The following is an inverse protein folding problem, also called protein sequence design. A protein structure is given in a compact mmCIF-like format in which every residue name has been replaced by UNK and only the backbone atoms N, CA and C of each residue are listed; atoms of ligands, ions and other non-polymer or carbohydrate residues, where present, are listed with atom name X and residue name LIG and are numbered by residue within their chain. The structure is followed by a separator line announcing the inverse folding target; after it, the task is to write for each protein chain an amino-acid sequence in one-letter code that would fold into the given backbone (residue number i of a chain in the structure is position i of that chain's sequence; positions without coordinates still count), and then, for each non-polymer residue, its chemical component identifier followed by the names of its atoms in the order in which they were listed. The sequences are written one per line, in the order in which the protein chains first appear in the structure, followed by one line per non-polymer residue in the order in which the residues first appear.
data_IF_721082667911
#
_entry.id   IF_721082667911
#
_cell.length_a   1.000
_cell.length_b   1.000
_cell.length_c   1.000
_cell.angle_alpha   90.00
_cell.angle_beta   90.00
_cell.angle_gamma   90.00
#
_symmetry.space_group_name_H-M   'P 1'
#
loop_
_entity.id
_entity.type
_entity.pdbx_description
1 polymer ?
#
# COMPACT_ATOMS: atom_id res chain seq x y z
N UNK A 1 -15.87 -4.37 -2.88
CA UNK A 1 -14.45 -4.44 -2.84
C UNK A 1 -13.96 -5.55 -1.10
N UNK A 2 -14.38 -4.69 -0.46
CA UNK A 2 -13.70 -5.28 1.12
C UNK A 2 -14.22 -6.50 1.35
N UNK A 3 -15.80 -7.09 1.06
CA UNK A 3 -16.16 -8.21 1.57
C UNK A 3 -15.61 -9.23 0.35
N UNK A 4 -15.60 -9.35 -0.93
CA UNK A 4 -14.13 -9.92 -1.69
C UNK A 4 -13.18 -10.14 -1.09
N UNK A 5 -12.56 -9.56 -1.30
CA UNK A 5 -10.78 -9.51 0.01
C UNK A 5 -11.06 -10.48 1.25
N UNK A 6 -12.36 -10.15 2.42
CA UNK A 6 -12.61 -10.68 3.19
C UNK A 6 -12.58 -12.44 2.66
N UNK A 7 -13.73 -12.50 1.69
CA UNK A 7 -13.99 -13.86 1.42
C UNK A 7 -12.39 -14.40 1.00
N UNK A 8 -11.77 -13.61 0.14
CA UNK A 8 -10.33 -14.20 -0.47
C UNK A 8 -9.62 -15.18 0.46
N UNK A 9 -9.62 -13.76 1.70
CA UNK A 9 -8.47 -14.01 3.03
C UNK A 9 -9.62 -15.30 4.06
N UNK A 10 -10.85 -15.37 3.86
CA UNK A 10 -11.49 -16.74 4.84
C UNK A 10 -10.59 -18.22 3.53
N UNK A 11 -10.99 -17.82 2.51
CA UNK A 11 -10.45 -18.93 1.82
C UNK A 11 -9.12 -19.43 1.60
N UNK A 12 -8.01 -18.52 2.17
CA UNK A 12 -6.34 -18.76 2.50
C UNK A 12 -6.96 -19.49 3.94
N UNK A 13 -7.19 -18.78 4.56
CA UNK A 13 -7.55 -19.78 6.13
C UNK A 13 -7.69 -21.14 5.84
N UNK A 14 -8.80 -21.24 5.46
CA UNK A 14 -9.46 -22.78 5.01
C UNK A 14 -8.21 -23.12 4.15
N UNK A 15 -7.46 -23.19 3.38
CA UNK A 15 -6.65 -23.37 2.65
C UNK A 15 -5.35 -24.39 4.01
N UNK A 16 -4.89 -23.11 4.77
CA UNK A 16 -3.80 -23.42 4.77
C UNK A 16 -3.67 -24.24 6.51
N UNK A 17 -5.58 -24.23 6.98
CA UNK A 17 -6.05 -25.37 7.91
C UNK A 17 -5.98 -26.59 7.18
N UNK A 18 -6.81 -26.72 5.78
CA UNK A 18 -6.67 -28.06 5.54
C UNK A 18 -5.14 -28.90 5.53
N UNK A 19 -4.36 -27.58 5.17
CA UNK A 19 -2.74 -28.34 5.44
C UNK A 19 -1.90 -28.61 6.28
N UNK A 20 -2.52 -28.11 7.41
CA UNK A 20 -2.07 -27.92 8.75
C UNK A 20 -2.34 -29.59 9.27
N UNK A 21 -3.96 -29.22 9.22
CA UNK A 21 -4.16 -31.22 9.43
C UNK A 21 -3.82 -32.26 8.81
N UNK A 22 -3.47 -31.93 7.46
CA UNK A 22 -2.58 -32.92 6.72
C UNK A 22 -1.62 -33.30 7.32
N UNK A 23 -0.77 -32.02 7.58
CA UNK A 23 0.76 -32.40 8.36
C UNK A 23 0.58 -32.98 9.77
N UNK A 24 -0.43 -33.14 10.26
CA UNK A 24 -0.43 -33.27 11.60
C UNK A 24 -0.91 -34.63 12.10
N UNK A 25 -1.90 -34.99 10.76
CA UNK A 25 -2.12 -36.89 10.69
C UNK A 25 -0.43 -37.22 10.07
N UNK A 26 0.24 -36.93 9.01
CA UNK A 26 1.57 -37.33 9.07
C UNK A 26 2.47 -37.99 9.42
N UNK A 27 2.61 -36.65 10.81
CA UNK A 27 3.61 -36.75 11.46
C UNK A 27 2.97 -37.68 13.02
N UNK A 28 1.79 -37.71 13.11
CA UNK A 28 1.45 -38.74 13.83
C UNK A 28 1.20 -40.42 13.53
N UNK A 29 2.12 -40.27 11.77
CA UNK A 29 1.79 -41.64 11.64
C UNK A 29 0.88 -42.64 11.15
N UNK A 30 -0.33 -42.05 10.90
CA UNK A 30 -1.68 -41.83 10.14
C UNK A 30 -2.00 -41.85 8.87
N UNK A 31 -2.03 -42.53 7.97
CA UNK A 31 -2.53 -42.27 6.46
C UNK A 31 -3.49 -41.20 6.28
N UNK A 32 -3.18 -40.20 5.68
CA UNK A 32 -4.30 -39.28 5.42
C UNK A 32 -5.63 -39.51 4.70
N UNK A 33 -6.23 -39.36 5.61
CA UNK A 33 -7.89 -39.80 5.45
C UNK A 33 -8.58 -39.10 3.89
N UNK A 34 -8.72 -39.44 2.98
CA UNK A 34 -9.11 -38.90 1.75
C UNK A 34 -8.61 -37.59 1.18
N UNK A 35 -6.88 -38.36 1.25
CA UNK A 35 -5.65 -37.15 0.52
C UNK A 35 -6.96 -37.13 -0.78
N UNK A 36 -7.07 -37.53 -2.02
CA UNK A 36 -7.46 -36.76 -3.04
C UNK A 36 -8.57 -36.04 -2.89
N UNK A 37 -9.61 -36.26 -1.77
CA UNK A 37 -10.51 -35.21 -1.70
C UNK A 37 -10.10 -34.10 -1.09
N UNK A 38 -9.28 -34.02 -0.37
CA UNK A 38 -8.35 -32.73 0.53
C UNK A 38 -7.90 -31.81 -0.37
N UNK A 39 -7.53 -32.72 -1.30
CA UNK A 39 -6.44 -32.09 -3.01
C UNK A 39 -7.32 -30.92 -3.62
N UNK A 40 -8.47 -31.90 -4.09
CA UNK A 40 -9.11 -31.47 -4.46
C UNK A 40 -9.93 -30.04 -4.52
N UNK A 41 -10.00 -30.14 -3.04
CA UNK A 41 -11.00 -29.12 -2.24
C UNK A 41 -9.78 -27.76 -2.36
N UNK A 42 -8.33 -28.05 -1.52
CA UNK A 42 -7.63 -27.02 -1.82
C UNK A 42 -7.70 -26.56 -3.44
N UNK A 43 -7.55 -27.02 -4.03
CA UNK A 43 -7.70 -26.43 -5.81
C UNK A 43 -8.83 -25.51 -5.78
N UNK A 44 -9.95 -26.52 -5.62
CA UNK A 44 -11.73 -25.39 -5.84
C UNK A 44 -11.20 -23.98 -4.90
N UNK A 45 -10.50 -24.34 -3.53
CA UNK A 45 -10.32 -23.36 -2.76
C UNK A 45 -9.46 -22.02 -3.25
N UNK A 46 -8.68 -22.14 -4.35
CA UNK A 46 -7.21 -21.47 -4.60
C UNK A 46 -8.09 -20.60 -5.98
N UNK A 47 -8.87 -21.42 -6.79
CA UNK A 47 -9.55 -21.30 -7.98
C UNK A 47 -10.39 -20.11 -7.56
N UNK A 48 -11.36 -20.56 -6.91
CA UNK A 48 -12.27 -19.35 -5.69
C UNK A 48 -11.42 -17.95 -5.30
N UNK A 49 -10.45 -18.26 -5.00
CA UNK A 49 -9.51 -16.84 -4.24
C UNK A 49 -8.96 -16.31 -5.13
N UNK A 50 -8.98 -17.11 -6.27
CA UNK A 50 -8.28 -16.27 -7.44
C UNK A 50 -9.82 -15.81 -8.25
N UNK A 51 -10.68 -15.84 -8.20
CA UNK A 51 -11.90 -15.68 -8.86
C UNK A 51 -12.70 -14.19 -8.04
N UNK A 52 -12.46 -14.60 -6.98
CA UNK A 52 -12.49 -13.14 -5.85
C UNK A 52 -11.26 -11.97 -6.09
N UNK A 53 -10.20 -12.55 -6.37
CA UNK A 53 -9.42 -11.29 -6.71
C UNK A 53 -9.32 -11.01 -7.89
N UNK A 54 -10.01 -11.25 -9.32
CA UNK A 54 -10.55 -10.98 -10.46
C UNK A 54 -11.89 -9.87 -10.29
N UNK A 55 -12.59 -10.22 -9.21
CA UNK A 55 -13.22 -9.46 -8.79
C UNK A 55 -13.28 -8.00 -8.34
N UNK A 56 -12.57 -8.22 -7.05
CA UNK A 56 -11.94 -6.90 -6.22
C UNK A 56 -11.19 -5.89 -7.49
N UNK A 57 -10.69 -6.29 -8.30
CA UNK A 57 -9.78 -5.33 -9.51
C UNK A 57 -10.93 -5.01 -10.35
N UNK A 58 -11.63 -5.82 -10.81
CA UNK A 58 -13.02 -4.98 -11.59
C UNK A 58 -13.34 -4.32 -10.87
N UNK A 59 -14.16 -4.27 -9.30
CA UNK A 59 -14.65 -3.12 -8.51
C UNK A 59 -13.73 -2.51 -8.42
N UNK A 60 -12.91 -2.60 -8.87
CA UNK A 60 -11.79 -1.72 -7.93
C UNK A 60 -11.87 -0.72 -9.23
N UNK A 61 -11.50 -0.60 -10.38
CA UNK A 61 -11.70 -0.41 -12.14
C UNK A 61 -13.19 0.58 -12.27
N UNK A 62 -14.29 -0.46 -11.68
CA UNK A 62 -15.45 0.19 -11.75
C UNK A 62 -16.18 1.39 -11.29
N UNK A 63 -15.00 1.53 -9.78
CA UNK A 63 -15.52 2.78 -8.50
C UNK A 63 -14.69 3.47 -9.49
N UNK A 64 -13.47 2.98 -9.38
CA UNK A 64 -12.38 4.65 -9.99
C UNK A 64 -13.14 5.03 -11.09
N UNK A 65 -13.45 4.44 -12.59
CA UNK A 65 -13.70 5.05 -13.81
C UNK A 65 -15.28 5.59 -13.35
N UNK A 66 -16.44 5.44 -12.53
CA UNK A 66 -17.20 5.98 -12.37
C UNK A 66 -17.19 7.49 -11.07
N UNK A 67 -15.68 7.36 -10.58
CA UNK A 67 -15.99 8.70 -9.98
C UNK A 67 -15.62 9.68 -10.44
N UNK A 68 -14.39 8.90 -11.29
CA UNK A 68 -13.47 9.74 -12.17
C UNK A 68 -13.98 10.48 -13.30
N UNK A 69 -15.43 10.10 -13.87
CA UNK A 69 -16.68 10.49 -14.87
C UNK A 69 -17.09 11.59 -14.18
N UNK A 70 -17.94 11.12 -13.00
CA UNK A 70 -18.72 12.29 -11.94
C UNK A 70 -17.85 13.53 -12.01
N UNK A 71 -16.84 13.40 -10.68
CA UNK A 71 -15.62 14.58 -10.51
C UNK A 71 -15.64 15.73 -11.90
N UNK A 72 -15.23 14.81 -12.78
CA UNK A 72 -15.11 15.44 -14.21
C UNK A 72 -16.41 16.19 -14.88
N UNK A 73 -17.23 15.81 -15.16
CA UNK A 73 -18.13 16.32 -15.16
C UNK A 73 -18.92 17.47 -14.19
N UNK A 74 -18.71 17.28 -12.73
CA UNK A 74 -19.39 18.22 -12.07
C UNK A 74 -17.96 19.50 -11.92
N UNK A 75 -17.25 19.18 -12.17
CA UNK A 75 -15.96 20.16 -12.15
C UNK A 75 -16.41 21.12 -14.06
N UNK A 76 -16.79 20.10 -14.89
CA UNK A 76 -17.07 20.83 -15.71
C UNK A 76 -18.30 22.15 -16.08
N UNK A 77 -19.35 20.89 -15.67
CA UNK A 77 -20.66 22.09 -15.27
C UNK A 77 -20.33 23.20 -14.01
N UNK A 78 -19.41 23.22 -13.15
CA UNK A 78 -18.99 24.21 -12.60
C UNK A 78 -18.45 25.39 -13.00
N UNK A 79 -17.40 24.84 -13.97
CA UNK A 79 -16.99 25.84 -14.67
C UNK A 79 -17.84 26.63 -15.52
N UNK A 80 -19.02 26.14 -16.61
CA UNK A 80 -19.56 26.64 -17.18
C UNK A 80 -20.96 27.34 -16.10
N UNK A 81 -21.05 26.80 -15.08
CA UNK A 81 -21.63 28.07 -13.80
C UNK A 81 -21.32 29.74 -14.07
N UNK A 82 -20.27 29.23 -14.12
CA UNK A 82 -19.20 30.79 -13.29
C UNK A 82 -18.91 31.46 -15.07
N UNK A 83 -19.59 30.65 -15.66
CA UNK A 83 -19.03 31.60 -16.69
C UNK A 83 -17.66 32.55 -17.34
N UNK A 84 -17.98 33.80 -17.85
CA UNK A 84 -16.63 34.21 -18.02
C UNK A 84 -15.35 34.69 -16.75
N UNK A 85 -16.46 34.79 -15.89
CA UNK A 85 -15.56 34.61 -14.26
C UNK A 85 -14.89 33.55 -13.66
N UNK A 86 -15.10 32.37 -14.12
CA UNK A 86 -13.69 31.39 -13.78
C UNK A 86 -12.39 31.66 -13.47
N UNK A 87 -11.95 32.48 -14.37
CA UNK A 87 -10.77 33.05 -14.82
C UNK A 87 -10.35 33.68 -13.31
N UNK A 88 -11.70 34.42 -12.88
CA UNK A 88 -10.72 35.12 -11.82
C UNK A 88 -11.02 34.27 -10.84
N UNK A 89 -11.21 32.94 -10.29
CA UNK A 89 -11.16 31.89 -9.20
C UNK A 89 -10.24 30.96 -9.42
N UNK A 90 -9.63 30.78 -10.73
CA UNK A 90 -9.17 29.87 -10.82
C UNK A 90 -8.45 29.82 -12.33
N UNK A 91 -7.20 29.85 -12.81
CA UNK A 91 -6.34 30.02 -14.02
C UNK A 91 -6.74 28.45 -14.78
N UNK A 92 -6.86 29.02 -16.30
CA UNK A 92 -6.62 27.86 -16.90
C UNK A 92 -5.69 26.57 -16.67
N UNK A 93 -4.58 27.20 -16.43
CA UNK A 93 -3.44 25.61 -16.48
C UNK A 93 -4.00 25.03 -14.78
N UNK A 94 -4.29 25.49 -14.02
CA UNK A 94 -4.78 25.35 -12.62
C UNK A 94 -5.88 24.17 -13.01
N UNK A 95 -6.83 24.97 -13.73
CA UNK A 95 -8.31 24.21 -14.26
C UNK A 95 -7.48 22.77 -14.73
N UNK A 96 -7.24 22.75 -15.85
CA UNK A 96 -6.50 21.50 -16.26
C UNK A 96 -5.81 20.51 -15.92
N UNK A 97 -4.36 21.13 -14.83
CA UNK A 97 -4.08 20.24 -13.75
C UNK A 97 -5.45 19.59 -12.85
N UNK A 98 -6.13 20.06 -12.23
CA UNK A 98 -7.41 19.94 -11.54
C UNK A 98 -7.74 18.44 -11.87
N UNK A 99 -8.48 18.66 -13.21
CA UNK A 99 -8.58 17.94 -14.21
C UNK A 99 -8.02 16.60 -15.24
N UNK A 100 -6.75 17.02 -14.81
CA UNK A 100 -6.37 15.83 -14.98
C UNK A 100 -5.57 14.84 -14.01
N UNK A 101 -4.37 15.70 -12.97
CA UNK A 101 -3.57 15.15 -12.09
C UNK A 101 -4.67 14.89 -10.69
N UNK A 102 -5.49 16.16 -9.95
CA UNK A 102 -5.79 15.90 -9.05
C UNK A 102 -7.08 14.48 -9.21
N UNK A 103 -7.85 14.65 -10.42
CA UNK A 103 -8.91 13.62 -10.59
C UNK A 103 -8.36 12.34 -10.26
N UNK A 104 -7.61 12.16 -11.21
CA UNK A 104 -6.49 10.57 -10.80
C UNK A 104 -5.75 10.40 -9.38
N UNK A 105 -5.38 11.52 -8.32
CA UNK A 105 -5.13 11.58 -7.37
C UNK A 105 -6.52 11.17 -6.54
N UNK A 106 -7.78 11.40 -6.58
CA UNK A 106 -9.09 11.51 -6.52
C UNK A 106 -9.16 10.08 -6.48
N UNK A 107 -9.20 9.26 -7.96
CA UNK A 107 -9.65 7.95 -8.25
C UNK A 107 -8.54 7.34 -7.85
N UNK A 108 -7.04 7.11 -7.32
CA UNK A 108 -6.23 6.31 -6.53
C UNK A 108 -6.71 6.28 -5.07
N UNK A 109 -7.64 7.13 -4.37
CA UNK A 109 -8.02 7.11 -3.14
C UNK A 109 -9.44 6.70 -3.25
N UNK A 110 -10.30 6.83 -3.99
CA UNK A 110 -11.41 6.05 -3.80
C UNK A 110 -11.68 4.56 -4.27
N UNK A 111 -10.78 3.99 -5.15
CA UNK A 111 -10.81 3.40 -5.64
C UNK A 111 -10.10 1.91 -5.23
N UNK A 112 -8.79 2.53 -4.67
CA UNK A 112 -7.57 1.30 -4.13
C UNK A 112 -7.51 1.67 -2.69
N UNK A 113 -7.20 3.14 -2.09
CA UNK A 113 -7.23 3.60 -0.37
C UNK A 113 -8.30 3.13 0.20
N UNK A 114 -9.39 3.91 -0.03
CA UNK A 114 -10.34 3.24 1.09
C UNK A 114 -10.96 2.07 1.20
N UNK A 115 -10.99 1.31 -0.07
CA UNK A 115 -11.63 0.20 0.65
C UNK A 115 -10.11 -0.77 1.23
N UNK A 116 -9.42 -0.44 0.86
CA UNK A 116 -7.96 -1.34 1.16
C UNK A 116 -7.77 -0.85 3.15
N UNK A 117 -8.19 0.62 3.33
CA UNK A 117 -8.27 0.71 4.78
C UNK A 117 -9.74 0.14 5.32
N UNK A 118 -10.33 -0.25 5.10
CA UNK A 118 -11.57 -1.38 5.66
C UNK A 118 -11.28 -2.37 6.02
N UNK A 119 -10.26 -3.05 4.43
CA UNK A 119 -9.80 -4.52 4.84
C UNK A 119 -9.09 -4.35 5.43
N UNK A 120 -7.84 -3.46 6.01
CA UNK A 120 -7.05 -3.58 6.94
C UNK A 120 -7.23 -3.58 8.13
N UNK A 121 -8.20 -3.18 8.74
CA UNK A 121 -8.84 -2.87 10.06
C UNK A 121 -9.74 -4.74 10.25
N UNK A 122 -10.16 -5.20 9.17
CA UNK A 122 -10.89 -6.25 9.36
C UNK A 122 -10.18 -7.48 9.16
N UNK A 123 -9.24 -7.55 8.36
CA UNK A 123 -8.53 -8.81 8.05
C UNK A 123 -7.71 -8.79 9.64
N UNK A 124 -6.68 -8.52 10.55
CA UNK A 124 -6.47 -8.65 11.54
C UNK A 124 -7.78 -8.92 12.67
N UNK A 125 -8.93 -8.53 12.51
CA UNK A 125 -9.59 -8.85 13.80
C UNK A 125 -10.32 -10.10 13.14
N UNK A 126 -10.38 -10.60 12.04
CA UNK A 126 -10.75 -12.03 11.97
C UNK A 126 -9.91 -12.95 11.63
N UNK A 127 -8.52 -12.50 11.65
CA UNK A 127 -7.49 -13.70 12.02
C UNK A 127 -7.22 -13.69 13.51
N UNK A 128 -7.19 -12.50 14.16
CA UNK A 128 -7.36 -12.67 15.48
C UNK A 128 -8.59 -13.59 16.39
N UNK A 129 -9.49 -13.54 15.96
CA UNK A 129 -10.96 -14.06 16.21
C UNK A 129 -10.50 -16.11 16.03
N UNK A 130 -9.73 -16.46 14.48
CA UNK A 130 -10.02 -17.60 14.42
C UNK A 130 -8.36 -18.43 15.20
N UNK A 131 -7.38 -17.81 15.18
CA UNK A 131 -5.95 -18.24 15.39
C UNK A 131 -6.12 -17.83 16.93
N UNK A 132 -7.28 -16.77 17.43
CA UNK A 132 -6.59 -16.79 19.52
C UNK A 132 -7.72 -18.53 19.83
N UNK A 133 -8.24 -18.86 18.74
CA UNK A 133 -8.79 -20.32 19.06
C UNK A 133 -7.81 -21.03 19.66
N UNK A 134 -6.74 -21.25 18.74
CA UNK A 134 -5.80 -22.07 18.39
C UNK A 134 -5.05 -21.90 19.61
N UNK A 135 -4.24 -20.73 19.47
CA UNK A 135 -3.04 -20.52 20.66
C UNK A 135 -3.43 -18.96 20.88
N UNK A 136 -4.00 -18.50 22.17
CA UNK A 136 -3.94 -17.54 22.27
C UNK A 136 -3.47 -16.13 22.26
N UNK A 137 -2.29 -16.93 22.98
CA UNK A 137 -1.35 -15.79 23.34
C UNK A 137 -0.42 -15.30 22.64
N UNK A 138 -0.04 -16.24 21.34
CA UNK A 138 0.99 -16.02 20.02
C UNK A 138 -0.73 -14.87 19.04
N UNK A 139 -1.65 -15.69 19.24
CA UNK A 139 -2.57 -14.31 18.74
C UNK A 139 -2.46 -13.38 19.27
N UNK A 140 -2.67 -12.93 20.61
CA UNK A 140 -2.34 -11.70 21.18
C UNK A 140 -1.30 -10.93 20.72
N UNK A 141 -0.27 -11.32 20.94
CA UNK A 141 1.04 -10.67 20.10
C UNK A 141 1.02 -10.48 19.25
N UNK A 142 0.70 -11.05 18.18
CA UNK A 142 0.29 -10.63 16.80
C UNK A 142 -0.71 -9.24 16.34
N UNK A 143 -1.58 -9.35 17.29
CA UNK A 143 -2.44 -8.36 17.18
C UNK A 143 -2.05 -7.19 17.92
N UNK A 144 -1.14 -7.26 19.35
CA UNK A 144 -1.06 -6.05 19.53
C UNK A 144 0.12 -5.08 18.85
N UNK A 145 0.72 -5.97 17.73
CA UNK A 145 1.71 -5.50 16.65
C UNK A 145 1.20 -5.06 15.40
N UNK A 146 0.25 -5.76 15.42
CA UNK A 146 -1.07 -4.54 14.24
C UNK A 146 -0.35 -2.86 14.42
N UNK A 147 -1.09 -2.40 15.07
CA UNK A 147 -1.54 -1.22 15.47
C UNK A 147 0.18 -0.67 15.25
N UNK A 148 1.22 -0.86 15.24
CA UNK A 148 2.44 -0.55 15.74
C UNK A 148 2.82 0.23 14.10
N UNK A 149 1.93 -0.71 12.71
CA UNK A 149 2.43 -0.32 11.48
C UNK A 149 2.01 1.27 11.21
N UNK A 150 0.67 1.61 11.54
CA UNK A 150 0.21 2.43 11.07
C UNK A 150 1.14 4.43 12.08
N UNK A 151 1.45 3.74 12.95
CA UNK A 151 2.16 4.49 14.08
C UNK A 151 3.56 4.68 13.49
N UNK A 152 4.38 3.73 13.01
CA UNK A 152 5.70 3.50 12.34
C UNK A 152 5.34 4.72 10.80
N UNK A 153 4.31 4.36 9.92
CA UNK A 153 4.09 5.28 8.81
C UNK A 153 3.86 6.68 9.85
N UNK A 154 2.87 6.93 10.19
CA UNK A 154 2.63 8.46 10.69
C UNK A 154 4.17 9.19 11.65
N UNK A 155 4.89 8.40 12.32
CA UNK A 155 6.30 9.04 12.59
C UNK A 155 7.13 9.36 11.54
N UNK A 156 6.93 8.47 10.53
CA UNK A 156 8.10 8.38 9.27
C UNK A 156 7.22 9.68 8.11
N UNK A 157 6.22 9.76 8.41
CA UNK A 157 5.47 11.13 8.03
C UNK A 157 5.69 12.62 8.04
N UNK A 158 5.79 12.52 9.34
CA UNK A 158 6.35 13.74 9.78
C UNK A 158 7.67 13.94 9.99
N UNK A 159 8.59 13.28 9.99
CA UNK A 159 9.95 13.83 9.44
C UNK A 159 9.88 14.16 7.34
N UNK A 160 9.22 13.10 6.83
CA UNK A 160 9.19 13.21 5.86
C UNK A 160 8.52 14.42 4.98
N UNK A 161 7.90 15.34 5.71
CA UNK A 161 6.80 16.58 5.19
C UNK A 161 8.20 17.79 5.11
N UNK A 162 9.38 17.50 5.81
CA UNK A 162 9.85 19.36 5.87
C UNK A 162 10.37 18.91 4.20
N UNK A 163 11.24 17.62 4.23
CA UNK A 163 12.03 17.27 3.01
C UNK A 163 11.32 17.20 2.14
N UNK A 164 9.70 16.96 1.79
CA UNK A 164 9.14 16.82 0.33
C UNK A 164 9.17 18.33 0.50
N UNK A 165 8.31 19.25 1.20
CA UNK A 165 7.67 20.62 0.68
C UNK A 165 9.33 20.99 -0.16
N UNK A 166 10.69 20.94 0.59
CA UNK A 166 11.87 21.42 0.17
C UNK A 166 12.40 21.01 -1.35
N UNK A 167 11.63 19.68 -1.74
CA UNK A 167 11.91 19.25 -2.79
C UNK A 167 10.82 19.56 -3.79
N UNK A 168 9.64 19.52 -2.90
CA UNK A 168 8.87 20.47 -4.48
C UNK A 168 8.91 22.13 -4.76
N UNK A 169 9.86 22.57 -3.85
CA UNK A 169 9.74 24.56 -3.76
C UNK A 169 10.65 24.19 -5.06
N UNK A 170 11.81 23.37 -4.69
CA UNK A 170 13.21 23.21 -5.87
C UNK A 170 12.70 22.78 -7.14
N UNK A 171 11.97 22.03 -7.30
CA UNK A 171 11.24 21.69 -8.54
C UNK A 171 10.51 22.61 -9.20
N UNK A 172 9.68 22.78 -8.35
CA UNK A 172 9.14 24.21 -9.13
C UNK A 172 9.91 25.52 -10.16
N UNK A 173 10.99 25.80 -8.96
CA UNK A 173 11.73 27.09 -9.20
C UNK A 173 12.88 26.66 -10.56
N UNK A 174 13.27 24.95 -10.61
CA UNK A 174 14.53 24.88 -11.14
C UNK A 174 13.31 24.45 -12.94
N UNK A 175 12.38 24.47 -13.01
CA UNK A 175 11.39 24.00 -13.92
C UNK A 175 11.27 25.49 -14.75
N UNK A 176 10.44 26.09 -13.77
CA UNK A 176 10.57 28.11 -14.38
C UNK A 176 11.64 28.85 -14.49
N UNK A 177 12.68 28.16 -13.85
CA UNK A 177 14.42 29.34 -14.29
C UNK A 177 14.72 28.21 -15.49
N UNK A 178 14.26 27.22 -15.94
CA UNK A 178 14.30 26.61 -16.91
C UNK A 178 13.85 26.99 -18.13
N UNK A 179 13.04 27.11 -17.75
CA UNK A 179 11.77 27.33 -19.39
C UNK A 179 11.87 29.34 -19.35
N UNK A 180 12.80 30.30 -18.75
CA UNK A 180 12.58 31.12 -18.72
C UNK A 180 14.19 31.45 -19.44
N UNK A 181 14.76 30.31 -19.08
CA UNK A 181 16.26 30.27 -20.12
C UNK A 181 16.48 30.04 -21.11
N UNK A 182 15.44 28.68 -21.27
CA UNK A 182 15.42 28.33 -22.98
C UNK A 182 14.54 29.46 -23.92
N UNK A 183 13.83 30.56 -23.18
CA UNK A 183 12.90 31.60 -23.88
C UNK A 183 13.51 32.68 -24.16
N UNK A 184 14.92 32.95 -23.15
CA UNK A 184 15.87 33.81 -23.42
C UNK A 184 17.63 33.58 -23.88
N UNK A 185 17.25 32.14 -24.58
CA UNK A 185 17.97 31.56 -24.84
C UNK A 185 18.95 33.00 -26.65
N UNK A 186 18.14 33.04 -27.02
CA UNK A 186 18.63 34.01 -28.37
C UNK A 186 19.29 34.99 -27.56
N UNK A 187 18.81 35.73 -26.16
CA UNK A 187 19.39 37.41 -25.96
C UNK A 187 20.85 36.54 -24.98
N UNK A 188 20.71 35.86 -23.98
CA UNK A 188 21.48 35.40 -23.84
C UNK A 188 22.90 34.90 -24.59
N UNK A 189 22.64 34.11 -25.91
CA UNK A 189 23.73 34.12 -26.73
C UNK A 189 24.19 35.06 -27.40
N UNK A 190 23.35 36.19 -27.49
CA UNK A 190 23.63 37.61 -27.80
C UNK A 190 24.96 38.22 -26.78
N UNK A 191 24.68 38.05 -25.76
CA UNK A 191 25.63 38.98 -24.94
C UNK A 191 26.63 38.08 -24.37
N UNK A 192 26.80 36.53 -25.00
CA UNK A 192 28.10 35.92 -24.47
C UNK A 192 27.71 35.21 -22.48
N UNK A 193 26.56 35.53 -22.54
CA UNK A 193 26.08 35.07 -21.14
C UNK A 193 25.47 33.80 -20.89
N UNK A 194 25.84 32.71 -22.09
CA UNK A 194 25.31 31.23 -22.18
C UNK A 194 26.01 30.51 -21.06
N UNK A 195 27.31 30.57 -21.02
CA UNK A 195 28.37 29.66 -20.52
C UNK A 195 28.28 30.37 -18.73
N UNK A 196 28.27 31.58 -17.87
CA UNK A 196 27.63 31.64 -16.77
C UNK A 196 26.38 30.94 -16.35
N UNK A 197 25.41 31.54 -17.74
CA UNK A 197 24.05 30.76 -17.00
C UNK A 197 23.75 28.90 -17.17
N UNK A 198 24.59 28.09 -17.89
CA UNK A 198 25.25 27.10 -18.04
C UNK A 198 25.88 26.51 -16.43
N UNK A 199 26.64 27.18 -15.87
CA UNK A 199 27.06 26.88 -14.68
C UNK A 199 26.06 27.22 -13.60
N UNK A 200 25.22 27.82 -13.59
CA UNK A 200 24.50 28.24 -12.63
C UNK A 200 23.08 27.67 -12.89
N UNK A 201 22.49 27.12 -13.87
CA UNK A 201 21.74 25.99 -14.10
C UNK A 201 22.43 24.53 -13.76
N UNK A 202 23.71 24.25 -13.98
CA UNK A 202 23.87 23.04 -13.50
C UNK A 202 24.56 22.91 -11.66
N UNK A 203 24.39 24.11 -11.48
CA UNK A 203 24.70 23.89 -9.62
C UNK A 203 23.06 23.83 -9.21
N UNK A 204 21.91 24.57 -9.59
CA UNK A 204 20.65 24.25 -9.15
C UNK A 204 20.63 23.11 -9.33
N UNK A 205 20.55 22.09 -10.73
CA UNK A 205 20.08 20.68 -11.14
C UNK A 205 21.41 19.77 -9.93
N UNK A 206 22.38 19.65 -9.37
CA UNK A 206 23.13 19.19 -8.51
C UNK A 206 22.48 19.69 -6.89
N UNK A 207 21.73 20.67 -6.73
CA UNK A 207 21.08 21.25 -5.91
C UNK A 207 19.62 20.11 -5.52
N UNK A 208 19.01 20.23 -6.69
CA UNK A 208 17.77 19.29 -6.88
C UNK A 208 18.48 17.87 -6.96
N UNK A 209 19.53 17.72 -7.18
CA UNK A 209 19.82 15.67 -7.41
C UNK A 209 19.78 15.42 -5.89
N UNK A 210 20.76 16.50 -5.13
CA UNK A 210 20.80 16.16 -4.23
C UNK A 210 19.52 15.97 -2.98
N UNK A 211 18.83 16.59 -3.08
CA UNK A 211 17.49 16.70 -2.49
C UNK A 211 16.51 15.36 -2.58
N UNK A 212 16.26 15.26 -4.22
CA UNK A 212 15.92 13.57 -4.74
C UNK A 212 16.72 12.49 -4.01
N UNK A 213 18.20 12.63 -3.85
CA UNK A 213 18.58 11.51 -3.57
C UNK A 213 18.19 11.25 -1.95
N UNK A 214 18.17 12.53 -1.25
CA UNK A 214 17.71 12.20 -0.35
C UNK A 214 16.10 12.07 0.14
N UNK A 215 15.14 12.77 -0.23
CA UNK A 215 13.87 11.62 -0.73
C UNK A 215 13.78 10.21 -0.53
N UNK A 216 14.26 9.74 -2.03
CA UNK A 216 14.79 8.29 -2.14
C UNK A 216 14.70 7.65 -1.41
N UNK A 217 16.02 7.94 -0.23
CA UNK A 217 16.81 7.36 0.73
C UNK A 217 15.62 7.21 2.15
N UNK A 218 15.05 8.44 2.45
CA UNK A 218 14.13 8.79 3.35
C UNK A 218 12.63 7.78 3.00
N UNK A 219 12.33 7.52 1.64
CA UNK A 219 10.97 6.92 1.39
C UNK A 219 11.62 5.30 1.05
N UNK A 220 13.16 4.70 0.91
CA UNK A 220 12.99 3.12 1.09
C UNK A 220 13.67 2.89 2.77
N UNK A 221 14.13 3.70 3.54
CA UNK A 221 14.05 3.93 4.83
C UNK A 221 12.74 3.72 5.53
N UNK A 222 11.51 4.66 5.01
CA UNK A 222 10.37 4.06 5.53
C UNK A 222 9.82 2.75 5.36
N UNK A 223 9.93 1.97 4.02
CA UNK A 223 9.59 0.82 3.60
C UNK A 223 10.40 -0.16 4.29
N UNK A 224 11.63 0.14 4.97
CA UNK A 224 12.58 -0.62 5.35
C UNK A 224 11.89 -0.54 6.80
N UNK A 225 11.58 0.55 7.77
CA UNK A 225 10.86 0.64 8.82
C UNK A 225 9.81 -0.23 9.07
N UNK A 226 8.61 0.09 8.08
CA UNK A 226 7.51 -0.59 7.94
C UNK A 226 7.69 -2.37 7.79
N UNK A 227 8.72 -2.76 6.86
CA UNK A 227 9.14 -4.39 7.09
C UNK A 227 9.38 -4.76 7.79
N UNK A 228 10.34 -4.12 9.10
CA UNK A 228 11.04 -4.40 10.11
C UNK A 228 9.61 -4.97 11.38
N UNK A 229 8.62 -3.35 11.66
CA UNK A 229 7.97 -3.34 11.90
C UNK A 229 6.93 -5.33 11.69
N UNK A 230 6.44 -5.11 10.56
CA UNK A 230 5.69 -6.33 10.13
C UNK A 230 6.28 -7.65 10.55
N UNK A 231 7.48 -8.06 9.36
CA UNK A 231 8.17 -8.89 9.98
C UNK A 231 8.62 -9.27 11.11
N UNK A 232 9.31 -8.62 11.88
CA UNK A 232 9.66 -8.42 13.42
C UNK A 232 8.28 -9.18 14.07
N UNK A 233 7.57 -8.52 14.32
CA UNK A 233 5.81 -8.70 14.83
C UNK A 233 5.53 -10.34 14.56
N UNK A 234 5.39 -10.70 12.81
CA UNK A 234 5.56 -12.24 12.78
C UNK A 234 6.31 -12.75 13.32
N UNK A 235 7.81 -12.52 13.15
CA UNK A 235 8.82 -13.52 14.18
C UNK A 235 8.16 -13.28 15.73
N UNK A 236 7.88 -12.70 16.10
CA UNK A 236 7.34 -12.54 17.65
C UNK A 236 6.35 -13.84 17.50
N UNK A 237 5.34 -13.51 16.93
CA UNK A 237 3.98 -14.78 17.17
C UNK A 237 4.71 -15.97 16.42
N UNK A 238 5.51 -16.09 15.96
CA UNK A 238 5.76 -17.14 15.29
C UNK A 238 6.61 -18.65 16.67
N UNK A 239 7.94 -17.30 17.20
CA UNK A 239 8.69 -17.48 18.14
C UNK A 239 7.73 -18.37 19.46
N UNK A 240 6.63 -17.43 19.78
CA UNK A 240 6.12 -17.82 20.94
C UNK A 240 4.79 -18.95 20.60
N UNK A 241 4.35 -19.26 19.41
CA UNK A 241 3.71 -20.11 18.83
C UNK A 241 4.71 -21.57 18.66
N UNK A 242 6.50 -21.64 18.93
CA UNK A 242 6.91 -22.77 18.70
C UNK A 242 7.21 -22.88 20.27
N UNK A 243 7.75 -22.03 21.17
CA UNK A 243 7.79 -22.42 22.78
C UNK A 243 5.85 -23.19 23.08
N UNK A 244 4.73 -22.90 22.77
CA UNK A 244 3.93 -23.17 23.11
C UNK A 244 3.84 -25.15 22.27
N UNK A 245 4.13 -25.25 21.03
CA UNK A 245 4.70 -26.47 20.80
C UNK A 245 5.39 -26.76 21.72
N UNK A 246 6.53 -26.70 22.21
CA UNK A 246 7.14 -27.13 22.54
C UNK A 246 6.78 -27.42 24.47
N UNK A 247 6.14 -26.90 24.96
CA UNK A 247 5.42 -27.17 25.91
C UNK A 247 3.97 -27.69 25.81
N UNK A 248 3.97 -28.56 24.34
CA UNK A 248 2.81 -29.27 24.29
C UNK A 248 1.37 -28.85 24.48
N UNK A 249 1.11 -27.67 24.44
CA UNK A 249 -0.09 -26.57 24.20
C UNK A 249 -0.62 -27.08 23.02
N UNK A 250 -0.06 -26.91 22.11
CA UNK A 250 -0.74 -27.13 20.66
C UNK A 250 0.01 -28.20 19.96
N UNK A 251 -0.52 -28.58 18.43
CA UNK A 251 0.21 -29.63 17.73
C UNK A 251 0.70 -29.18 16.60
N UNK A 252 1.30 -29.76 15.82
CA UNK A 252 2.22 -29.78 14.39
C UNK A 252 1.35 -28.40 13.56
N UNK A 253 0.24 -29.06 13.45
CA UNK A 253 -0.65 -28.52 12.46
C UNK A 253 -0.96 -27.37 12.74
N UNK A 254 -1.08 -26.54 14.44
CA UNK A 254 -1.57 -25.65 14.46
C UNK A 254 -0.34 -24.97 14.22
N UNK A 255 0.70 -25.25 14.97
CA UNK A 255 2.04 -24.01 14.97
C UNK A 255 2.52 -24.14 13.19
N UNK A 256 2.37 -24.93 12.63
CA UNK A 256 2.20 -24.43 10.99
C UNK A 256 1.39 -23.51 10.48
N UNK A 257 -0.05 -23.67 11.09
CA UNK A 257 -1.14 -22.75 10.74
C UNK A 257 -0.50 -21.13 11.46
N UNK A 258 -0.36 -21.38 12.15
CA UNK A 258 0.16 -19.68 13.07
C UNK A 258 1.45 -19.62 12.24
N UNK A 259 2.29 -20.45 11.67
CA UNK A 259 3.62 -19.71 11.13
C UNK A 259 2.98 -19.35 9.84
N UNK A 260 2.22 -19.48 9.32
CA UNK A 260 2.04 -19.22 7.73
C UNK A 260 0.69 -18.10 7.78
N UNK A 261 0.15 -17.97 8.78
CA UNK A 261 -0.91 -17.31 8.91
C UNK A 261 -0.63 -15.89 9.54
N UNK A 262 0.77 -16.24 10.21
CA UNK A 262 1.71 -14.83 10.89
C UNK A 262 1.41 -13.90 10.18
N UNK A 263 2.41 -13.97 8.67
CA UNK A 263 2.42 -12.80 7.94
C UNK A 263 1.18 -12.00 7.69
N UNK A 264 -0.04 -12.92 7.29
CA UNK A 264 -1.20 -12.36 6.74
C UNK A 264 -2.15 -11.27 7.75
N UNK A 265 -1.36 -11.07 9.06
CA UNK A 265 -1.82 -9.93 9.90
C UNK A 265 -1.27 -8.69 9.58
N UNK A 266 -0.10 -8.76 8.93
CA UNK A 266 0.57 -7.68 8.48
C UNK A 266 0.62 -7.19 7.09
N UNK A 267 -0.04 -7.57 6.44
CA UNK A 267 0.09 -7.99 4.67
C UNK A 267 -1.01 -6.74 4.52
N UNK A 268 -2.19 -6.48 5.12
CA UNK A 268 -3.21 -5.93 4.63
C UNK A 268 -2.66 -4.26 5.06
N UNK A 269 -1.71 -4.11 6.05
CA UNK A 269 -1.62 -2.78 6.38
C UNK A 269 -0.75 -2.41 6.13
N UNK A 270 0.60 -3.01 5.11
CA UNK A 270 1.76 -2.81 4.74
C UNK A 270 1.40 -1.99 3.25
N UNK A 271 0.32 -3.02 2.72
CA UNK A 271 -0.54 -2.54 1.16
C UNK A 271 -0.58 -1.19 1.63
N UNK A 272 -1.65 -0.66 2.63
CA UNK A 272 -1.82 0.81 2.44
C UNK A 272 -0.69 1.59 2.92
N UNK A 273 0.36 1.46 3.36
CA UNK A 273 1.09 1.96 3.14
C UNK A 273 2.02 2.54 2.17
N UNK A 274 1.43 1.76 0.63
CA UNK A 274 2.23 2.06 -0.61
C UNK A 274 1.12 2.74 -1.30
N UNK A 275 0.02 3.67 -0.61
CA UNK A 275 -0.45 4.38 -1.41
C UNK A 275 -0.24 5.55 -0.74
#
# INVERSE_FOLDING_TARGET
QVLMQWLALISQVVIVAIIANMINELYQGHQVNNFSIKIIIIIVLILIKGYFGKLVSSFSFKAAKNIKGKLRCDIYQKVLLLNNHYSDVISTASLTQLMSEGVEQLEIYFGKYLPQFFYSMLAPLTLFIILGRVEFKAALVLFVCVPLIPVSIVLVQKFAKRLLNKYWGLYGNLAERFLDNVRGLTTLKGYQGDQAKHLEMNEEAQRFRNITMKVLVMQLNSISIMDLVAYGGAALGIIISLYSYQGGAIDLGQTFMMIMLSAEFFIPLRLLGSF
#
